data_IF_507556535201
#
_entry.id   IF_507556535201
#
_cell.length_a   1.000
_cell.length_b   1.000
_cell.length_c   1.000
_cell.angle_alpha   90.00
_cell.angle_beta   90.00
_cell.angle_gamma   90.00
#
_symmetry.space_group_name_H-M   'P 1'
#
loop_
_entity.id
_entity.type
_entity.pdbx_description
1 polymer ?
#
# COMPACT_ATOMS: atom_id res chain seq x y z
N UNK A 1 23.92 -28.35 22.41
CA UNK A 1 22.94 -29.56 21.14
C UNK A 1 21.69 -29.88 21.65
N UNK A 2 20.72 -29.17 21.50
CA UNK A 2 19.30 -29.35 21.26
C UNK A 2 18.50 -31.30 20.61
N UNK A 3 17.92 -31.94 20.94
CA UNK A 3 17.31 -32.96 20.54
C UNK A 3 15.78 -32.83 20.23
N UNK A 4 15.06 -33.48 19.58
CA UNK A 4 13.80 -33.23 18.82
C UNK A 4 13.29 -33.85 18.03
N UNK A 5 12.17 -34.45 18.12
CA UNK A 5 11.42 -35.45 17.13
C UNK A 5 12.12 -35.11 15.74
N UNK A 6 11.85 -36.09 14.95
CA UNK A 6 12.18 -35.98 13.60
C UNK A 6 11.61 -35.95 12.29
N UNK A 7 11.29 -35.11 11.90
CA UNK A 7 10.32 -34.93 10.59
C UNK A 7 10.85 -35.39 9.28
N UNK A 8 10.00 -36.95 9.49
CA UNK A 8 10.99 -37.74 7.61
C UNK A 8 10.79 -37.11 6.72
N UNK A 9 9.91 -35.73 6.15
CA UNK A 9 9.64 -35.38 5.03
C UNK A 9 10.46 -34.30 4.43
N UNK A 10 11.49 -33.77 6.03
CA UNK A 10 11.96 -32.35 5.67
C UNK A 10 11.41 -31.37 6.11
N UNK A 11 11.71 -30.34 4.80
CA UNK A 11 11.16 -28.93 5.02
C UNK A 11 9.81 -28.33 3.56
N UNK A 12 9.30 -27.23 4.11
CA UNK A 12 8.11 -27.78 3.28
C UNK A 12 8.35 -26.94 2.07
N UNK A 13 9.65 -26.33 1.67
CA UNK A 13 10.45 -26.06 0.71
C UNK A 13 10.79 -26.88 -0.33
N UNK A 14 11.55 -27.71 0.08
CA UNK A 14 11.49 -28.97 -0.22
C UNK A 14 10.09 -29.97 -0.58
N UNK A 15 9.24 -29.41 -0.37
CA UNK A 15 8.07 -30.50 -0.49
C UNK A 15 7.20 -30.07 -1.33
N UNK A 16 7.35 -28.33 -1.54
CA UNK A 16 6.43 -27.07 -2.91
C UNK A 16 6.24 -28.28 -3.99
N UNK A 17 6.48 -28.93 -4.88
CA UNK A 17 6.35 -29.84 -6.04
C UNK A 17 5.46 -30.85 -5.71
N UNK A 18 5.35 -30.95 -4.47
CA UNK A 18 3.96 -31.97 -4.06
C UNK A 18 2.46 -31.24 -3.72
N UNK A 19 3.16 -30.14 -2.93
CA UNK A 19 1.54 -29.47 -2.03
C UNK A 19 1.12 -28.82 -3.19
N UNK A 20 1.82 -28.76 -4.23
CA UNK A 20 1.01 -27.96 -5.61
C UNK A 20 0.01 -29.11 -6.75
N UNK A 21 0.26 -30.40 -6.13
CA UNK A 21 -0.67 -31.45 -6.96
C UNK A 21 -2.06 -31.56 -5.90
N UNK A 22 -2.03 -31.27 -4.47
CA UNK A 22 -2.76 -30.88 -3.95
C UNK A 22 -4.29 -30.13 -4.46
N UNK A 23 -5.62 -30.74 -3.81
CA UNK A 23 -6.13 -30.15 -4.09
C UNK A 23 -6.34 -29.37 -2.85
N UNK A 24 -7.84 -27.96 -2.94
CA UNK A 24 -7.70 -26.97 -2.18
C UNK A 24 -8.33 -27.98 -0.47
N UNK A 25 -8.46 -28.02 -0.28
CA UNK A 25 -8.94 -29.04 0.91
C UNK A 25 -7.52 -29.36 1.61
N UNK A 26 -6.74 -29.85 0.97
CA UNK A 26 -5.65 -30.56 1.55
C UNK A 26 -4.89 -29.28 1.31
N UNK A 27 -4.84 -28.01 0.49
CA UNK A 27 -3.77 -27.06 0.81
C UNK A 27 -4.16 -26.08 1.73
N UNK A 28 -5.11 -25.89 2.21
CA UNK A 28 -6.31 -25.44 3.47
C UNK A 28 -5.53 -25.96 4.79
N UNK A 29 -6.40 -27.18 4.63
CA UNK A 29 -5.75 -28.13 6.31
C UNK A 29 -4.18 -27.76 6.61
N UNK A 30 -3.35 -27.50 5.33
CA UNK A 30 -2.04 -27.40 5.97
C UNK A 30 -1.35 -26.05 6.31
N UNK A 31 -2.17 -24.94 5.87
CA UNK A 31 -1.94 -24.12 6.10
C UNK A 31 -2.48 -23.79 7.68
N UNK A 32 -3.84 -24.33 7.52
CA UNK A 32 -4.18 -24.34 9.37
C UNK A 32 -3.45 -24.67 10.37
N UNK A 33 -2.92 -25.67 10.05
CA UNK A 33 -2.08 -26.58 11.00
C UNK A 33 -0.66 -25.52 11.00
N UNK A 34 -0.11 -24.79 10.20
CA UNK A 34 0.85 -24.09 10.16
C UNK A 34 0.50 -22.91 11.10
N UNK A 35 -0.75 -21.64 10.59
CA UNK A 35 -0.94 -20.95 11.22
C UNK A 35 -1.82 -21.24 12.71
N UNK A 36 -2.36 -22.42 13.21
CA UNK A 36 -2.58 -23.18 14.36
C UNK A 36 -1.11 -23.45 15.21
N UNK A 37 -0.21 -23.64 14.85
CA UNK A 37 1.11 -23.69 15.40
C UNK A 37 1.82 -22.35 15.13
N UNK A 38 1.42 -21.42 14.90
CA UNK A 38 2.46 -19.45 14.86
C UNK A 38 1.42 -19.25 15.94
N UNK A 39 -0.09 -19.21 16.09
CA UNK A 39 -1.15 -18.98 17.14
C UNK A 39 -0.26 -19.31 18.40
N UNK A 40 -0.34 -20.38 18.26
CA UNK A 40 0.40 -21.47 19.31
C UNK A 40 1.84 -20.37 20.00
N UNK A 41 2.90 -20.22 19.33
CA UNK A 41 3.67 -19.49 19.50
C UNK A 41 3.16 -17.85 19.77
N UNK A 42 2.66 -17.30 19.59
CA UNK A 42 1.85 -15.82 19.59
C UNK A 42 1.27 -15.94 20.80
N UNK A 43 0.63 -16.92 21.16
CA UNK A 43 -0.47 -17.01 22.41
C UNK A 43 0.40 -16.88 23.78
N UNK A 44 1.74 -17.63 23.75
CA UNK A 44 3.09 -17.01 24.79
C UNK A 44 4.00 -16.23 24.49
N UNK A 45 3.51 -14.75 24.23
CA UNK A 45 3.79 -14.18 23.87
C UNK A 45 5.08 -13.97 23.38
N UNK A 46 5.28 -15.11 22.40
CA UNK A 46 6.56 -14.97 21.50
C UNK A 46 6.50 -14.78 20.30
N UNK A 47 6.79 -14.35 19.37
CA UNK A 47 7.64 -13.75 18.21
C UNK A 47 8.16 -14.73 17.47
N UNK A 48 8.27 -15.65 16.48
CA UNK A 48 8.87 -16.59 16.08
C UNK A 48 10.39 -15.80 14.95
N UNK A 49 10.05 -14.46 14.52
CA UNK A 49 11.22 -13.71 14.05
C UNK A 49 11.78 -14.08 12.58
N UNK A 50 11.79 -15.27 12.24
CA UNK A 50 12.31 -16.13 10.90
C UNK A 50 11.65 -17.01 10.39
N UNK A 51 10.22 -17.00 10.15
CA UNK A 51 9.21 -17.62 10.27
C UNK A 51 9.26 -17.60 8.11
N UNK A 52 9.75 -19.12 7.88
CA UNK A 52 9.47 -19.33 6.60
C UNK A 52 9.64 -20.92 6.06
N UNK A 53 9.55 -20.89 4.93
CA UNK A 53 8.97 -22.60 4.45
C UNK A 53 10.03 -23.17 5.13
N UNK A 54 11.56 -22.49 4.93
CA UNK A 54 12.74 -23.77 5.22
C UNK A 54 12.69 -24.18 6.80
N UNK A 55 11.58 -23.44 7.53
CA UNK A 55 11.41 -23.60 9.08
C UNK A 55 10.63 -24.38 9.28
N UNK A 56 9.58 -24.91 8.21
CA UNK A 56 8.08 -25.71 8.51
C UNK A 56 8.72 -26.98 7.75
N UNK A 57 8.49 -28.14 8.92
CA UNK A 57 8.92 -29.07 8.86
C UNK A 57 7.65 -29.98 8.29
N UNK A 58 7.93 -31.09 7.29
CA UNK A 58 6.60 -31.85 7.42
C UNK A 58 6.59 -33.68 7.51
N UNK A 59 5.62 -33.36 8.26
CA UNK A 59 5.91 -35.24 8.89
C UNK A 59 4.85 -36.26 8.24
N UNK A 60 5.13 -37.50 7.78
CA UNK A 60 4.14 -38.48 7.97
C UNK A 60 4.48 -39.11 10.00
N UNK A 61 3.53 -38.95 11.10
CA UNK A 61 2.83 -39.29 11.48
C UNK A 61 1.77 -39.92 11.69
N UNK A 62 1.76 -41.27 11.55
CA UNK A 62 0.28 -41.92 11.25
C UNK A 62 -0.53 -41.29 10.09
N UNK A 63 0.36 -41.47 9.11
CA UNK A 63 -0.39 -41.30 7.81
C UNK A 63 -0.63 -40.08 7.77
N UNK A 64 -1.09 -39.34 8.77
CA UNK A 64 -1.64 -37.79 8.26
C UNK A 64 -0.36 -36.79 8.18
N UNK A 65 -0.48 -36.44 6.85
CA UNK A 65 0.51 -35.19 6.79
C UNK A 65 0.78 -33.87 7.97
N UNK A 66 1.70 -34.37 8.80
CA UNK A 66 1.49 -33.56 10.13
C UNK A 66 2.83 -31.88 9.22
N UNK A 67 2.61 -30.88 9.81
CA UNK A 67 3.10 -29.95 10.07
C UNK A 67 3.77 -29.62 11.42
N UNK A 68 4.99 -29.22 11.27
CA UNK A 68 5.67 -28.66 12.48
C UNK A 68 6.76 -26.97 12.05
N UNK A 69 6.61 -26.22 13.52
CA UNK A 69 7.37 -25.44 13.00
C UNK A 69 8.97 -25.73 13.67
N UNK A 70 9.90 -25.06 13.38
CA UNK A 70 10.96 -25.11 13.83
C UNK A 70 11.65 -24.41 13.93
N UNK A 71 13.09 -24.32 14.47
CA UNK A 71 14.08 -23.22 14.62
C UNK A 71 13.40 -21.94 15.48
N UNK A 72 13.32 -21.94 16.72
CA UNK A 72 12.74 -21.23 17.62
C UNK A 72 13.85 -20.91 18.21
N UNK A 73 15.26 -20.53 17.74
CA UNK A 73 15.98 -20.21 18.05
C UNK A 73 16.33 -18.81 18.56
N UNK A 74 15.04 -17.88 17.60
CA UNK A 74 15.59 -16.59 17.35
C UNK A 74 13.70 -16.07 18.27
N UNK A 75 13.59 -16.97 18.45
CA UNK A 75 12.34 -16.50 19.52
C UNK A 75 12.68 -15.86 21.23
N UNK A 76 12.56 -14.59 20.91
CA UNK A 76 13.26 -13.29 22.21
C UNK A 76 14.09 -14.49 23.42
N UNK A 77 15.86 -14.28 23.80
CA UNK A 77 16.34 -12.99 23.85
C UNK A 77 17.41 -12.83 22.56
N UNK A 78 17.42 -13.99 21.13
CA UNK A 78 18.54 -13.61 20.54
C UNK A 78 19.16 -12.60 19.88
N UNK A 79 17.87 -11.20 19.38
CA UNK A 79 18.08 -10.39 19.35
C UNK A 79 18.96 -9.43 19.74
N UNK A 80 19.57 -9.75 21.43
CA UNK A 80 20.23 -8.66 21.90
C UNK A 80 21.55 -9.01 21.32
N UNK A 81 22.34 -10.21 20.44
CA UNK A 81 23.49 -10.02 20.01
C UNK A 81 23.84 -9.75 18.60
N UNK A 82 22.97 -9.13 17.64
CA UNK A 82 22.79 -8.31 17.03
C UNK A 82 23.59 -7.13 16.91
N UNK A 83 23.97 -6.36 15.98
CA UNK A 83 24.52 -5.11 16.04
C UNK A 83 23.71 -4.56 15.70
N UNK A 84 23.73 -3.04 16.05
CA UNK A 84 22.49 -1.74 15.82
C UNK A 84 22.41 -2.15 14.31
N UNK A 85 21.44 -1.52 13.69
CA UNK A 85 20.92 -1.53 12.63
C UNK A 85 21.46 -2.91 11.45
N UNK A 86 21.53 -4.04 12.04
CA UNK A 86 22.07 -5.45 11.28
C UNK A 86 20.47 -5.77 11.18
N UNK A 87 20.63 -6.97 9.40
CA UNK A 87 19.46 -7.36 9.33
C UNK A 87 19.49 -8.58 9.08
N UNK A 88 18.61 -9.31 10.18
CA UNK A 88 19.15 -10.83 9.75
C UNK A 88 17.44 -11.64 9.40
N UNK A 89 17.75 -12.60 8.39
CA UNK A 89 16.63 -13.58 7.84
C UNK A 89 16.29 -13.82 6.45
N UNK A 90 15.18 -14.16 6.07
CA UNK A 90 15.03 -14.25 4.56
C UNK A 90 14.32 -13.87 3.67
N UNK A 91 14.85 -12.66 2.68
CA UNK A 91 14.45 -11.54 2.15
C UNK A 91 12.82 -11.43 1.98
N UNK A 92 12.52 -12.28 0.87
CA UNK A 92 11.49 -12.68 0.25
C UNK A 92 10.03 -12.82 1.97
N UNK A 93 10.38 -13.65 2.44
CA UNK A 93 9.73 -13.95 3.92
C UNK A 93 9.69 -12.20 5.10
N UNK A 94 10.87 -11.65 4.68
CA UNK A 94 11.11 -10.54 5.96
C UNK A 94 9.97 -9.09 5.63
N UNK A 95 9.22 -9.02 6.65
CA UNK A 95 7.97 -7.76 6.60
C UNK A 95 8.79 -6.36 6.33
N UNK A 96 8.42 -5.44 5.90
CA UNK A 96 8.60 -4.41 5.25
C UNK A 96 9.44 -3.34 6.74
N UNK A 97 8.84 -3.44 7.46
CA UNK A 97 9.02 -2.44 8.90
C UNK A 97 10.04 -3.01 9.54
N UNK A 98 10.05 -4.85 9.21
CA UNK A 98 11.58 -5.69 9.53
C UNK A 98 13.20 -5.06 9.20
N UNK A 99 12.79 -5.42 7.46
CA UNK A 99 13.71 -4.88 6.58
C UNK A 99 14.01 -3.33 7.04
N UNK A 100 13.41 -2.54 7.58
CA UNK A 100 13.54 -0.83 7.72
C UNK A 100 14.28 -0.37 9.34
N UNK A 101 14.14 -2.11 9.89
CA UNK A 101 15.09 -1.86 11.27
C UNK A 101 13.79 -1.70 12.29
N UNK A 102 12.52 -1.86 12.46
CA UNK A 102 11.99 -1.85 13.35
C UNK A 102 11.77 -3.51 13.46
N UNK A 103 11.13 -3.39 15.18
CA UNK A 103 11.42 -4.52 15.94
C UNK A 103 10.21 -5.96 15.09
N UNK A 104 11.08 -7.13 15.39
CA UNK A 104 9.74 -8.14 14.57
C UNK A 104 8.50 -7.94 15.98
N UNK A 105 7.62 -8.43 15.16
CA UNK A 105 5.94 -8.06 15.93
C UNK A 105 5.39 -9.41 15.67
N UNK A 106 4.14 -9.76 16.11
CA UNK A 106 3.32 -11.37 15.82
C UNK A 106 3.08 -10.69 14.06
N UNK A 107 2.71 -9.49 13.94
CA UNK A 107 2.37 -8.81 12.76
C UNK A 107 3.47 -9.31 11.77
N UNK A 108 5.01 -9.21 12.07
CA UNK A 108 5.35 -9.71 11.44
C UNK A 108 6.08 -10.86 10.80
N UNK A 109 5.41 -11.93 11.75
CA UNK A 109 5.12 -13.24 11.05
C UNK A 109 3.98 -13.65 10.63
N UNK A 110 3.04 -12.71 10.78
CA UNK A 110 1.64 -12.78 9.46
C UNK A 110 2.46 -12.18 8.00
N UNK A 111 2.83 -11.15 8.02
CA UNK A 111 3.69 -10.88 6.80
C UNK A 111 4.38 -12.35 6.18
N UNK A 112 5.36 -12.89 7.06
CA UNK A 112 6.20 -14.16 6.16
C UNK A 112 5.00 -15.65 5.72
N UNK A 113 3.91 -15.52 6.90
CA UNK A 113 2.99 -16.10 6.63
C UNK A 113 2.18 -15.77 5.04
N UNK A 114 2.36 -15.27 4.79
CA UNK A 114 1.45 -14.27 4.01
C UNK A 114 2.27 -15.01 2.44
N UNK A 115 3.91 -14.84 2.50
CA UNK A 115 4.56 -15.54 1.36
C UNK A 115 4.37 -16.85 1.30
N UNK A 116 4.03 -17.69 2.53
CA UNK A 116 3.95 -19.03 2.54
C UNK A 116 2.63 -19.38 1.60
N UNK A 117 1.11 -18.89 2.08
CA UNK A 117 0.27 -18.59 1.69
C UNK A 117 0.74 -18.42 -0.27
N UNK A 118 1.35 -17.69 -0.48
CA UNK A 118 1.33 -17.31 -2.07
C UNK A 118 2.49 -18.69 -2.96
N UNK A 119 3.30 -19.20 -1.80
CA UNK A 119 3.79 -20.38 -2.86
C UNK A 119 3.08 -21.82 -2.64
N UNK A 120 2.13 -21.92 -2.00
CA UNK A 120 0.38 -22.62 -2.20
C UNK A 120 -0.34 -22.81 -3.52
N UNK A 121 -0.02 -21.43 -3.85
CA UNK A 121 -0.68 -21.16 -4.71
C UNK A 121 0.27 -21.09 -6.05
N UNK A 122 1.49 -20.83 -6.04
CA UNK A 122 2.47 -20.60 -7.70
C UNK A 122 3.47 -21.98 -7.34
N UNK A 123 3.44 -22.59 -5.78
CA UNK A 123 4.17 -23.54 -6.16
C UNK A 123 5.86 -23.58 -6.29
N UNK A 124 6.13 -22.44 -6.34
CA UNK A 124 7.42 -21.83 -6.09
C UNK A 124 7.52 -20.94 -4.98
N UNK A 125 8.96 -20.62 -4.79
CA UNK A 125 9.67 -19.83 -3.47
C UNK A 125 9.27 -18.50 -3.77
N UNK A 126 9.25 -17.05 -3.28
CA UNK A 126 8.47 -15.93 -3.83
C UNK A 126 10.00 -15.34 -4.13
N UNK A 127 10.02 -14.42 -5.44
CA UNK A 127 10.75 -13.45 -5.97
C UNK A 127 12.08 -14.49 -6.65
N UNK A 128 12.07 -15.73 -7.02
CA UNK A 128 12.76 -16.51 -7.62
C UNK A 128 13.77 -16.41 -8.19
N UNK A 129 13.10 -15.46 -9.23
CA UNK A 129 13.56 -14.78 -10.65
C UNK A 129 14.78 -13.60 -10.58
N UNK A 130 14.91 -13.59 -9.37
CA UNK A 130 15.79 -12.42 -8.94
C UNK A 130 17.05 -12.55 -8.08
N UNK A 131 17.93 -11.64 -7.84
CA UNK A 131 18.90 -11.58 -6.55
C UNK A 131 18.02 -11.42 -5.73
N UNK A 132 18.57 -11.71 -4.16
CA UNK A 132 17.95 -11.61 -3.05
C UNK A 132 18.61 -10.53 -2.28
N UNK A 133 19.02 -9.56 -2.59
CA UNK A 133 20.08 -7.70 -1.98
C UNK A 133 19.06 -7.38 -1.90
N UNK A 134 19.86 -6.00 -1.63
CA UNK A 134 19.20 -4.52 -1.34
C UNK A 134 18.16 -3.91 -2.14
N UNK A 135 18.22 -4.32 -3.61
CA UNK A 135 17.78 -4.13 -4.16
C UNK A 135 15.83 -4.50 -4.39
N UNK A 136 16.35 -6.11 -4.36
CA UNK A 136 14.71 -6.55 -3.92
C UNK A 136 14.08 -6.01 -2.04
N UNK A 137 14.91 -5.88 -1.45
CA UNK A 137 15.00 -5.19 0.14
C UNK A 137 14.12 -3.71 -0.15
N UNK A 138 14.47 -3.25 -1.42
CA UNK A 138 13.98 -1.72 -1.66
C UNK A 138 12.64 -1.53 -1.86
N UNK A 139 12.38 -2.86 -3.37
CA UNK A 139 11.16 -3.02 -3.74
C UNK A 139 10.34 -3.53 -3.30
N UNK A 140 10.57 -4.52 -2.21
CA UNK A 140 9.53 -4.79 -0.77
C UNK A 140 8.99 -3.76 0.07
N UNK A 141 9.99 -2.81 0.36
CA UNK A 141 9.81 -1.89 1.33
C UNK A 141 8.96 -0.70 0.39
N UNK A 142 8.91 -0.76 -0.82
CA UNK A 142 8.30 0.28 -1.67
C UNK A 142 6.94 -0.57 -2.27
N UNK A 143 6.33 -1.60 -1.35
CA UNK A 143 5.51 -2.14 -2.10
C UNK A 143 5.22 -2.97 -3.07
N UNK A 144 6.19 -3.83 -3.78
CA UNK A 144 6.42 -4.97 -4.54
C UNK A 144 6.14 -5.83 -3.81
N UNK A 145 5.07 -6.62 -4.28
CA UNK A 145 4.78 -8.07 -3.75
C UNK A 145 4.49 -9.34 -4.89
N UNK A 146 4.92 -11.01 -4.96
CA UNK A 146 4.78 -11.69 -5.69
C UNK A 146 3.09 -10.98 -6.69
N UNK A 147 3.55 -11.58 -7.91
CA UNK A 147 2.55 -11.46 -8.95
C UNK A 147 1.52 -12.88 -8.51
N UNK A 148 -0.10 -12.53 -8.36
CA UNK A 148 -1.10 -13.21 -7.90
C UNK A 148 -1.34 -14.32 -8.93
N UNK A 149 -1.51 -15.43 -8.52
CA UNK A 149 -1.18 -16.45 -9.89
C UNK A 149 -2.81 -16.46 -10.13
N UNK A 150 -3.30 -16.74 -11.34
CA UNK A 150 -4.17 -16.47 -11.99
C UNK A 150 -4.93 -17.97 -11.48
N UNK A 151 -6.79 -17.86 -11.80
CA UNK A 151 -7.43 -18.81 -10.92
C UNK A 151 -7.22 -19.13 -9.70
N UNK A 152 -6.36 -18.26 -8.88
CA UNK A 152 -6.53 -18.68 -7.59
C UNK A 152 -7.73 -18.28 -6.62
N UNK A 153 -8.47 -18.86 -5.72
CA UNK A 153 -9.49 -18.21 -5.50
C UNK A 153 -9.70 -16.90 -4.68
N UNK A 154 -10.53 -16.43 -5.05
CA UNK A 154 -10.29 -14.51 -4.80
C UNK A 154 -10.80 -14.17 -3.25
N UNK A 155 -11.42 -15.00 -2.26
CA UNK A 155 -11.26 -15.02 -0.72
C UNK A 155 -10.12 -15.20 -0.15
N UNK A 156 -9.26 -16.77 -0.68
CA UNK A 156 -8.08 -16.79 -0.46
C UNK A 156 -7.08 -15.34 -0.88
N UNK A 157 -7.00 -14.76 -1.85
CA UNK A 157 -6.03 -13.88 -1.92
C UNK A 157 -6.54 -12.60 -1.40
N UNK A 158 -7.83 -12.23 -1.47
CA UNK A 158 -8.09 -11.36 -0.26
C UNK A 158 -7.67 -11.16 0.94
N UNK A 159 -7.63 -12.65 2.25
CA UNK A 159 -7.08 -13.32 2.87
C UNK A 159 -5.27 -12.66 3.03
N UNK A 160 -4.86 -13.40 1.89
CA UNK A 160 -3.43 -13.42 1.69
C UNK A 160 -2.49 -11.88 1.60
N UNK A 161 -3.52 -11.14 0.90
CA UNK A 161 -3.24 -9.81 1.01
C UNK A 161 -3.49 -8.76 1.88
N UNK A 162 -4.53 -9.05 2.83
CA UNK A 162 -4.73 -8.35 4.15
C UNK A 162 -3.29 -9.06 5.23
N UNK A 163 -2.81 -10.20 5.00
CA UNK A 163 -1.49 -10.50 5.75
C UNK A 163 -0.39 -10.23 5.12
N UNK A 164 -0.30 -9.77 3.89
CA UNK A 164 1.09 -8.64 3.88
C UNK A 164 0.93 -7.30 3.39
N UNK A 165 -0.17 -6.65 3.95
CA UNK A 165 -0.23 -5.10 3.78
C UNK A 165 0.75 -4.91 3.98
N UNK A 166 1.02 -3.40 3.93
CA UNK A 166 2.63 -2.98 3.86
C UNK A 166 2.01 -2.28 5.47
N UNK A 167 1.07 -2.01 5.99
CA UNK A 167 1.04 -1.69 7.06
C UNK A 167 0.70 -2.58 8.22
N UNK A 168 1.55 -2.91 9.55
CA UNK A 168 1.45 -4.08 9.86
C UNK A 168 0.17 -3.85 11.23
N UNK A 169 -0.37 -2.81 11.20
CA UNK A 169 -1.68 -2.53 12.04
C UNK A 169 -3.15 -3.21 11.17
N UNK A 170 -3.15 -3.24 10.43
CA UNK A 170 -4.04 -3.42 8.93
C UNK A 170 -3.81 -5.26 9.28
N UNK A 171 -3.03 -5.26 9.11
CA UNK A 171 -2.52 -7.21 9.38
C UNK A 171 -3.57 -7.88 10.08
N UNK A 172 -4.50 -9.07 9.73
CA UNK A 172 -5.14 -9.82 11.02
C UNK A 172 -3.48 -10.29 11.75
N UNK A 173 -4.79 -10.61 13.09
CA UNK A 173 -3.99 -11.58 13.99
C UNK A 173 -3.94 -12.92 13.76
N UNK A 174 -3.03 -13.92 14.49
CA UNK A 174 -2.62 -15.92 14.10
C UNK A 174 -3.81 -15.95 14.41
N UNK A 175 -4.69 -15.48 15.29
CA UNK A 175 -5.92 -15.98 15.54
C UNK A 175 -6.94 -15.98 14.81
N UNK A 176 -7.07 -15.02 14.20
CA UNK A 176 -8.51 -14.50 13.50
C UNK A 176 -8.36 -15.32 11.99
N UNK A 177 -6.64 -15.26 11.24
CA UNK A 177 -6.46 -15.99 10.07
C UNK A 177 -6.62 -16.77 10.76
N UNK A 178 -6.09 -17.62 11.64
CA UNK A 178 -6.07 -19.53 12.32
C UNK A 178 -8.00 -19.55 11.90
N UNK A 179 -9.14 -18.83 12.79
CA UNK A 179 -10.61 -18.74 12.43
C UNK A 179 -10.92 -19.05 11.35
N UNK A 180 -10.69 -17.97 10.22
CA UNK A 180 -11.03 -17.97 9.15
C UNK A 180 -10.84 -18.99 8.04
N UNK A 181 -9.33 -20.12 8.21
CA UNK A 181 -8.97 -21.59 8.02
C UNK A 181 -10.43 -22.19 8.58
N UNK A 182 -10.29 -22.48 9.85
CA UNK A 182 -11.19 -23.38 10.32
C UNK A 182 -12.10 -22.99 9.70
N UNK A 183 -13.00 -22.08 9.20
CA UNK A 183 -14.12 -21.80 9.04
C UNK A 183 -14.32 -22.12 7.11
N UNK A 184 -13.25 -22.27 6.87
CA UNK A 184 -12.86 -22.70 5.26
C UNK A 184 -13.22 -24.09 5.30
N UNK A 185 -12.58 -24.92 6.87
CA UNK A 185 -12.19 -26.56 6.09
C UNK A 185 -13.68 -27.34 7.03
N UNK A 186 -14.00 -26.77 8.05
CA UNK A 186 -15.13 -27.28 8.98
C UNK A 186 -16.40 -26.59 9.60
N UNK A 187 -17.46 -27.10 9.23
CA UNK A 187 -18.67 -26.73 9.67
C UNK A 187 -18.21 -26.43 10.86
N UNK A 188 -18.98 -25.05 11.45
CA UNK A 188 -19.32 -24.76 13.04
C UNK A 188 -20.05 -26.05 13.31
N UNK A 189 -19.82 -26.68 14.84
CA UNK A 189 -20.41 -27.96 15.58
C UNK A 189 -21.90 -27.36 15.88
N UNK A 190 -23.13 -28.37 15.28
CA UNK A 190 -24.46 -27.83 15.38
C UNK A 190 -25.14 -27.03 14.62
N UNK A 191 -24.28 -25.82 13.77
CA UNK A 191 -24.94 -25.66 12.60
C UNK A 191 -25.46 -26.81 11.51
N UNK A 192 -26.52 -26.04 11.09
CA UNK A 192 -27.16 -26.56 9.36
C UNK A 192 -26.48 -25.81 8.31
N UNK A 193 -26.02 -26.58 7.40
CA UNK A 193 -25.83 -26.50 6.02
C UNK A 193 -26.60 -24.68 5.68
N UNK A 194 -27.63 -24.49 6.03
CA UNK A 194 -28.71 -23.80 5.84
C UNK A 194 -28.59 -22.18 6.90
N UNK A 195 -28.06 -23.07 8.33
CA UNK A 195 -27.63 -21.62 8.90
C UNK A 195 -26.29 -21.43 9.04
N UNK A 196 -25.48 -21.38 7.12
CA UNK A 196 -24.42 -20.70 7.08
C UNK A 196 -24.23 -19.10 6.37
N UNK A 197 -23.64 -18.35 6.64
CA UNK A 197 -24.08 -17.17 5.92
C UNK A 197 -23.91 -17.34 4.12
N UNK A 198 -24.40 -16.72 3.52
CA UNK A 198 -23.96 -17.06 1.88
C UNK A 198 -22.53 -16.42 1.74
N UNK A 199 -21.88 -15.55 1.63
CA UNK A 199 -20.38 -15.69 1.46
C UNK A 199 -20.01 -16.47 1.77
N UNK A 200 -20.11 -17.15 3.38
CA UNK A 200 -18.96 -18.31 3.56
C UNK A 200 -19.24 -19.58 2.58
N UNK A 201 -20.52 -19.53 2.37
CA UNK A 201 -21.26 -20.77 1.28
C UNK A 201 -20.66 -20.57 0.34
N UNK A 202 -20.49 -19.37 -0.47
CA UNK A 202 -19.30 -19.20 -1.86
C UNK A 202 -18.49 -19.07 -1.97
N UNK A 203 -17.59 -18.98 -0.65
CA UNK A 203 -16.31 -19.14 -0.62
C UNK A 203 -15.69 -20.79 -0.65
N UNK A 204 -16.47 -20.96 0.17
CA UNK A 204 -15.98 -23.04 0.44
C UNK A 204 -16.36 -23.61 -1.36
N UNK A 205 -17.36 -23.17 -1.55
CA UNK A 205 -18.01 -23.49 -3.64
C UNK A 205 -16.71 -23.30 -3.91
N UNK A 206 -16.60 -22.16 -4.42
CA UNK A 206 -15.21 -21.63 -5.00
C UNK A 206 -13.73 -22.68 -4.48
N UNK A 207 -13.46 -23.24 -3.45
CA UNK A 207 -12.73 -23.81 -3.30
C UNK A 207 -13.05 -25.36 -3.86
N UNK A 208 -14.19 -25.69 -3.63
CA UNK A 208 -14.37 -27.23 -4.02
C UNK A 208 -14.87 -27.33 -5.57
N UNK A 209 -14.67 -26.22 -6.57
CA UNK A 209 -14.55 -26.14 -7.80
C UNK A 209 -13.44 -25.53 -8.58
N UNK A 210 -12.22 -24.93 -7.90
CA UNK A 210 -11.16 -24.47 -8.45
C UNK A 210 -10.57 -25.93 -8.62
N UNK A 211 -9.71 -25.25 -9.87
CA UNK A 211 -8.68 -26.63 -10.59
C UNK A 211 -7.57 -26.89 -10.13
N UNK A 212 -7.36 -28.60 -10.03
CA UNK A 212 -6.35 -28.90 -9.18
C UNK A 212 -5.06 -29.10 -10.43
N UNK A 213 -3.93 -28.45 -9.89
CA UNK A 213 -2.51 -28.76 -10.05
C UNK A 213 -2.55 -27.57 -11.71
N UNK A 214 -3.17 -27.15 -12.17
CA UNK A 214 -2.98 -25.78 -12.96
C UNK A 214 -2.31 -24.48 -12.55
N UNK A 215 -1.10 -24.46 -12.54
CA UNK A 215 -0.67 -23.25 -11.55
C UNK A 215 0.64 -23.07 -12.12
N UNK A 216 1.54 -22.15 -12.98
CA UNK A 216 3.11 -21.74 -13.08
C UNK A 216 4.09 -23.01 -13.36
N UNK A 217 4.66 -23.00 -14.67
CA UNK A 217 5.63 -23.92 -15.42
C UNK A 217 6.88 -24.08 -14.15
N UNK A 218 6.96 -24.49 -13.00
CA UNK A 218 8.29 -24.60 -12.13
C UNK A 218 10.09 -24.63 -13.16
N UNK A 219 9.49 -24.93 -14.20
CA UNK A 219 10.90 -24.62 -15.19
C UNK A 219 11.73 -23.68 -15.28
N UNK A 220 11.71 -22.30 -14.88
CA UNK A 220 13.02 -21.20 -14.24
C UNK A 220 13.28 -21.95 -13.49
N UNK A 221 14.88 -22.08 -13.75
CA UNK A 221 15.66 -21.85 -12.65
C UNK A 221 15.80 -21.10 -11.62
N UNK A 222 15.96 -21.27 -10.75
CA UNK A 222 16.20 -19.75 -9.23
C UNK A 222 17.13 -19.15 -9.87
N UNK A 223 17.19 -17.63 -9.92
CA UNK A 223 18.32 -16.97 -9.90
C UNK A 223 19.55 -17.13 -8.79
N UNK A 224 20.76 -17.29 -9.29
CA UNK A 224 21.69 -17.88 -8.75
C UNK A 224 22.46 -16.94 -7.15
N UNK A 225 21.84 -15.52 -7.25
CA UNK A 225 21.67 -15.04 -6.24
C UNK A 225 20.51 -14.80 -5.38
N UNK A 226 19.62 -15.62 -5.92
CA UNK A 226 18.34 -15.96 -4.83
C UNK A 226 18.48 -16.66 -3.60
N UNK A 227 18.66 -16.28 -2.38
CA UNK A 227 19.27 -17.37 -1.42
C UNK A 227 17.60 -16.82 -0.50
N UNK A 228 17.48 -18.51 0.06
CA UNK A 228 16.22 -18.77 0.81
C UNK A 228 16.68 -19.84 2.16
N UNK A 229 18.19 -19.46 2.34
CA UNK A 229 18.12 -19.55 3.93
C UNK A 229 18.65 -18.63 5.16
N UNK A 230 18.44 -18.61 6.20
CA UNK A 230 18.42 -17.56 7.26
C UNK A 230 20.12 -17.02 7.11
N UNK A 231 20.30 -15.38 6.82
CA UNK A 231 21.59 -15.42 6.88
C UNK A 231 21.56 -13.78 7.62
N UNK A 232 22.79 -12.94 8.02
CA UNK A 232 22.54 -12.01 8.48
C UNK A 232 23.09 -11.04 7.25
N UNK A 233 22.09 -9.55 6.82
CA UNK A 233 22.20 -9.58 5.43
C UNK A 233 23.61 -8.43 5.21
N UNK A 234 24.58 -8.40 4.35
CA UNK A 234 25.64 -7.56 3.60
C UNK A 234 25.06 -6.23 3.60
N UNK A 235 23.85 -5.37 4.57
CA UNK A 235 23.47 -4.47 4.31
C UNK A 235 23.07 -3.90 5.55
N UNK A 236 22.53 -2.71 6.12
CA UNK A 236 22.40 -2.42 7.13
C UNK A 236 20.66 -1.76 7.02
N UNK A 237 19.80 -1.64 8.04
CA UNK A 237 18.18 -0.93 7.87
C UNK A 237 18.72 0.76 7.41
N UNK A 238 19.49 0.99 8.39
CA UNK A 238 19.90 2.29 8.30
C UNK A 238 20.32 2.78 6.51
N UNK A 239 21.24 2.29 5.80
CA UNK A 239 21.29 2.57 4.51
C UNK A 239 20.31 2.43 3.57
N UNK A 240 19.32 1.28 3.85
CA UNK A 240 18.48 0.71 3.20
C UNK A 240 17.17 2.10 3.22
N UNK A 241 16.88 2.69 4.35
CA UNK A 241 15.84 4.01 4.89
C UNK A 241 16.52 5.29 4.41
N UNK A 242 18.12 5.64 4.05
CA UNK A 242 18.77 6.49 3.32
C UNK A 242 18.27 6.39 1.85
N UNK A 243 18.48 5.39 1.57
CA UNK A 243 17.88 5.47 0.07
C UNK A 243 16.25 5.35 -0.67
N UNK A 244 15.31 5.38 0.54
CA UNK A 244 13.90 5.24 0.35
C UNK A 244 13.98 6.95 0.54
N UNK A 245 14.15 7.33 1.54
CA UNK A 245 14.03 8.84 1.82
C UNK A 245 14.34 9.76 1.04
N UNK A 246 16.04 9.30 0.30
CA UNK A 246 16.48 10.35 -0.72
C UNK A 246 15.90 10.13 -2.23
N UNK A 247 15.02 9.08 -2.56
CA UNK A 247 14.16 9.17 -3.54
C UNK A 247 12.44 9.34 -3.50
N UNK A 248 12.80 9.54 -1.96
CA UNK A 248 10.64 9.93 -2.06
C UNK A 248 10.53 11.52 -2.17
N UNK A 249 12.23 12.14 -1.66
CA UNK A 249 13.01 13.39 -1.83
C UNK A 249 13.02 14.06 -3.47
N UNK A 250 13.43 12.96 -4.52
CA UNK A 250 13.44 13.15 -5.28
C UNK A 250 12.10 12.92 -6.43
N UNK A 251 11.65 12.35 -5.84
CA UNK A 251 9.87 11.77 -6.50
C UNK A 251 9.35 12.98 -5.73
N UNK A 252 9.28 13.51 -4.77
CA UNK A 252 8.48 14.67 -4.77
C UNK A 252 9.05 15.80 -5.66
N UNK A 253 10.28 16.21 -5.48
CA UNK A 253 10.81 17.46 -5.97
C UNK A 253 10.55 17.29 -7.54
N UNK A 254 10.77 16.12 -8.50
CA UNK A 254 9.82 15.71 -9.73
C UNK A 254 8.38 16.22 -10.07
N UNK A 255 7.83 15.58 -9.07
CA UNK A 255 6.06 15.73 -9.18
C UNK A 255 5.91 17.46 -8.86
N UNK A 256 6.54 17.87 -7.95
CA UNK A 256 6.27 19.19 -8.22
C UNK A 256 6.98 20.26 -8.77
N UNK A 257 8.08 19.68 -9.68
CA UNK A 257 8.80 20.66 -10.46
C UNK A 257 7.03 20.48 -11.75
N UNK A 258 7.21 18.94 -12.87
CA UNK A 258 5.94 19.01 -13.80
C UNK A 258 4.55 19.17 -12.90
N UNK A 259 4.65 19.71 -11.71
CA UNK A 259 3.29 20.62 -11.44
C UNK A 259 3.35 22.03 -11.26
N UNK A 260 4.41 22.65 -10.89
CA UNK A 260 4.56 23.97 -11.33
C UNK A 260 4.89 24.31 -12.56
N UNK A 261 5.48 23.40 -13.58
CA UNK A 261 5.88 23.81 -14.52
C UNK A 261 3.67 23.95 -15.19
N UNK A 262 3.51 22.94 -15.36
CA UNK A 262 2.19 22.61 -15.45
C UNK A 262 1.04 24.27 -15.13
N UNK A 263 0.89 24.17 -14.01
CA UNK A 263 0.91 25.48 -13.13
C UNK A 263 1.08 26.49 -13.86
N UNK A 264 2.53 26.73 -14.48
CA UNK A 264 2.87 28.24 -14.76
C UNK A 264 2.48 28.52 -16.59
N UNK A 265 2.80 26.93 -16.91
CA UNK A 265 1.71 27.05 -17.82
C UNK A 265 0.12 27.57 -18.38
N UNK A 266 -0.76 26.84 -17.23
CA UNK A 266 -1.96 27.52 -17.09
C UNK A 266 -2.36 28.69 -16.61
N UNK A 267 -1.15 29.16 -15.84
CA UNK A 267 -1.50 30.56 -15.10
C UNK A 267 -0.87 31.58 -16.67
N UNK A 268 -0.28 31.40 -17.39
CA UNK A 268 0.27 31.92 -18.83
C UNK A 268 -1.03 32.00 -19.92
N UNK A 269 -1.77 30.74 -19.49
CA UNK A 269 -2.43 30.58 -20.50
C UNK A 269 -4.18 31.37 -19.80
N UNK A 270 -4.42 31.69 -18.60
CA UNK A 270 -5.32 32.09 -17.89
C UNK A 270 -5.43 33.55 -17.77
N UNK A 271 -3.77 34.21 -17.85
CA UNK A 271 -3.64 35.31 -17.91
C UNK A 271 -3.97 36.19 -19.47
N UNK A 272 -4.08 35.12 -20.64
CA UNK A 272 -4.82 35.86 -21.67
C UNK A 272 -6.54 35.46 -21.56
N UNK A 273 -6.58 34.67 -20.91
CA UNK A 273 -8.04 34.10 -20.84
C UNK A 273 -9.06 35.85 -19.99
N UNK A 274 -8.37 35.53 -18.82
CA UNK A 274 -8.97 36.72 -17.86
C UNK A 274 -8.51 38.04 -18.66
N UNK A 275 -7.54 38.64 -19.54
CA UNK A 275 -7.38 39.63 -20.20
C UNK A 275 -8.73 40.28 -21.35
N UNK A 276 -9.15 38.48 -21.76
CA UNK A 276 -10.29 38.75 -22.84
C UNK A 276 -11.22 38.78 -22.30
N UNK A 277 -11.86 38.32 -21.18
CA UNK A 277 -13.13 38.16 -20.33
C UNK A 277 -13.03 39.65 -19.89
N UNK A 278 -12.15 40.01 -19.24
CA UNK A 278 -12.25 41.87 -18.76
C UNK A 278 -12.46 42.46 -19.85
N UNK A 279 -12.43 42.39 -21.23
CA UNK A 279 -12.22 43.49 -22.28
C UNK A 279 -13.90 43.05 -22.79
N UNK A 280 -14.17 41.88 -22.80
CA UNK A 280 -15.49 41.77 -23.36
C UNK A 280 -16.60 41.92 -22.25
N UNK A 281 -16.41 41.55 -20.97
CA UNK A 281 -17.39 42.53 -20.15
C UNK A 281 -17.44 44.21 -19.79
N UNK A 282 -15.67 44.47 -20.07
CA UNK A 282 -15.83 46.17 -20.35
C UNK A 282 -16.93 46.73 -21.44
N UNK A 283 -16.47 46.00 -22.95
CA UNK A 283 -17.54 46.32 -24.26
C UNK A 283 -18.68 45.75 -24.16
N UNK A 284 -19.29 44.90 -23.31
CA UNK A 284 -20.58 44.57 -23.16
C UNK A 284 -21.47 45.56 -22.05
N UNK A 285 -20.41 46.45 -21.27
CA UNK A 285 -20.81 47.35 -20.13
C UNK A 285 -21.10 48.88 -20.96
N UNK A 286 -20.14 49.11 -22.17
CA UNK A 286 -20.00 50.12 -22.75
C UNK A 286 -21.51 50.06 -23.26
N UNK A 287 -21.93 48.99 -24.14
CA UNK A 287 -22.68 48.80 -25.27
C UNK A 287 -24.08 48.79 -24.23
N UNK A 288 -24.12 48.70 -23.01
CA UNK A 288 -25.29 48.34 -22.17
C UNK A 288 -25.27 49.86 -21.33
N UNK A 289 -24.26 50.92 -21.59
CA UNK A 289 -24.31 51.90 -21.25
C UNK A 289 -24.82 53.48 -22.26
N UNK A 290 -24.63 52.88 -23.61
CA UNK A 290 -24.75 53.17 -24.87
C UNK A 290 -26.34 52.93 -25.24
N UNK A 291 -26.48 51.98 -24.67
CA UNK A 291 -28.49 51.33 -24.73
C UNK A 291 -29.37 51.87 -24.14
N UNK A 292 -28.79 52.44 -22.94
CA UNK A 292 -29.40 53.09 -21.54
C UNK A 292 -29.27 54.63 -21.71
N UNK A 293 -29.23 55.31 -22.75
CA UNK A 293 -29.78 57.05 -22.49
C UNK A 293 -29.33 57.68 -21.59
N UNK A 294 -28.29 57.60 -20.58
CA UNK A 294 -27.75 57.76 -19.88
C UNK A 294 -27.24 59.72 -20.31
N UNK A 295 -28.09 60.34 -20.29
CA UNK A 295 -27.50 62.03 -20.34
C UNK A 295 -26.55 61.85 -18.83
N UNK A 296 -25.55 62.22 -18.94
CA UNK A 296 -24.23 62.73 -18.06
C UNK A 296 -23.68 63.64 -19.08
N UNK A 297 -23.38 64.85 -17.75
CA UNK A 297 -23.04 66.30 -18.17
C UNK A 297 -22.17 66.76 -19.38
N UNK A 298 -22.18 67.75 -20.27
CA UNK A 298 -21.04 68.18 -21.16
C UNK A 298 -19.29 68.06 -20.70
N UNK A 299 -19.51 68.19 -19.46
CA UNK A 299 -17.81 68.21 -18.74
C UNK A 299 -16.68 66.75 -18.63
N UNK A 300 -17.92 65.87 -18.86
CA UNK A 300 -17.23 64.55 -18.43
C UNK A 300 -17.18 63.91 -19.98
N UNK A 301 -18.43 64.36 -21.17
CA UNK A 301 -18.36 63.78 -22.19
C UNK A 301 -16.36 64.21 -23.12
N UNK A 302 -16.24 64.93 -23.04
CA UNK A 302 -15.44 66.06 -23.40
C UNK A 302 -13.87 65.17 -22.69
N UNK A 303 -14.00 64.84 -21.33
CA UNK A 303 -12.84 63.74 -20.48
C UNK A 303 -12.67 62.63 -21.37
N UNK A 304 -13.54 62.13 -21.79
CA UNK A 304 -13.78 60.77 -22.76
C UNK A 304 -13.44 60.37 -24.01
N UNK A 305 -13.63 62.00 -24.62
CA UNK A 305 -13.35 61.37 -26.31
C UNK A 305 -11.54 62.35 -26.09
N UNK A 306 -11.19 62.71 -25.02
CA UNK A 306 -9.87 63.11 -25.22
C UNK A 306 -8.91 62.32 -24.95
N UNK A 307 -9.80 60.81 -24.07
CA UNK A 307 -9.04 59.56 -23.62
C UNK A 307 -9.01 58.48 -24.93
N UNK A 308 -10.02 58.61 -25.97
CA UNK A 308 -10.42 57.66 -27.12
C UNK A 308 -9.73 58.70 -27.97
N UNK A 309 -9.08 59.37 -28.21
CA UNK A 309 -7.98 59.95 -29.29
C UNK A 309 -6.41 60.36 -28.88
N UNK A 310 -6.44 59.51 -27.74
CA UNK A 310 -4.58 59.53 -27.16
C UNK A 310 -4.42 58.15 -28.09
N UNK A 311 -3.59 57.83 -28.84
CA UNK A 311 -2.92 56.76 -29.36
C UNK A 311 -1.65 56.78 -28.75
N UNK A 312 -1.30 56.73 -27.74
CA UNK A 312 -0.03 56.69 -26.67
C UNK A 312 -0.27 56.56 -25.46
N UNK A 313 0.66 55.61 -24.64
CA UNK A 313 0.77 54.29 -23.43
C UNK A 313 0.67 55.38 -22.40
N UNK A 314 -0.25 55.94 -21.98
CA UNK A 314 -0.65 56.45 -20.64
C UNK A 314 -1.97 56.27 -19.76
N UNK A 315 -2.82 54.88 -20.05
CA UNK A 315 -3.80 55.31 -19.50
C UNK A 315 -3.52 54.72 -18.15
N UNK A 316 -2.43 53.91 -17.93
CA UNK A 316 -2.04 53.01 -16.23
C UNK A 316 -2.12 53.51 -15.53
N UNK A 317 -1.66 55.22 -15.54
CA UNK A 317 -1.68 56.01 -13.91
C UNK A 317 -2.61 56.44 -13.56
N UNK A 318 -3.98 57.49 -14.53
CA UNK A 318 -4.88 57.36 -14.08
C UNK A 318 -5.87 56.65 -13.23
N UNK A 319 -5.95 55.28 -13.62
CA UNK A 319 -6.86 54.08 -12.85
C UNK A 319 -6.12 53.50 -11.77
N UNK A 320 -5.18 53.71 -10.99
CA UNK A 320 -4.86 53.65 -10.13
C UNK A 320 -5.01 54.64 -8.70
N UNK A 321 -5.03 55.84 -9.50
CA UNK A 321 -5.93 56.77 -8.50
C UNK A 321 -7.34 56.97 -8.13
N UNK A 322 -8.13 55.94 -8.72
CA UNK A 322 -9.34 55.48 -8.78
C UNK A 322 -9.14 54.19 -7.87
N UNK A 323 -8.31 53.36 -7.74
CA UNK A 323 -8.59 51.73 -6.90
C UNK A 323 -8.23 52.59 -5.46
N UNK A 324 -7.91 53.52 -5.03
CA UNK A 324 -7.68 54.14 -3.79
C UNK A 324 -9.02 54.27 -3.19
N UNK A 325 -9.98 54.42 -4.15
CA UNK A 325 -11.67 54.60 -3.50
C UNK A 325 -12.17 53.46 -3.11
N UNK A 326 -11.99 52.23 -3.75
CA UNK A 326 -12.32 50.68 -3.55
C UNK A 326 -12.23 50.21 -2.22
N UNK A 327 -11.28 50.09 -1.96
CA UNK A 327 -10.08 49.77 -0.21
C UNK A 327 -11.56 50.19 0.62
N UNK A 328 -12.76 51.63 0.12
CA UNK A 328 -12.75 52.05 1.77
C UNK A 328 -14.26 51.38 1.31
N UNK A 329 -14.91 50.26 0.29
CA UNK A 329 -16.03 49.49 0.62
C UNK A 329 -16.20 47.97 0.81
N UNK A 330 -14.76 47.68 0.94
CA UNK A 330 -14.55 46.72 1.94
C UNK A 330 -14.58 46.82 3.09
N UNK A 331 -14.24 47.81 3.71
CA UNK A 331 -14.53 47.90 4.98
C UNK A 331 -16.27 48.25 5.44
N UNK A 332 -16.97 48.34 4.91
CA UNK A 332 -18.35 48.51 4.63
C UNK A 332 -19.13 46.56 4.98
N UNK A 333 -18.49 45.83 4.05
CA UNK A 333 -19.32 44.86 3.79
C UNK A 333 -18.69 43.63 4.77
N UNK A 334 -17.35 43.54 5.80
CA UNK A 334 -17.16 43.13 6.63
C UNK A 334 -17.74 43.11 7.96
N UNK A 335 -18.07 44.65 7.83
CA UNK A 335 -19.02 45.20 9.46
C UNK A 335 -20.42 44.37 9.12
N UNK A 336 -21.30 44.04 8.42
CA UNK A 336 -22.54 44.06 7.98
C UNK A 336 -22.25 42.28 7.90
N UNK A 337 -21.34 41.26 8.04
CA UNK A 337 -21.07 39.88 8.25
C UNK A 337 -20.97 39.65 9.46
N UNK A 338 -20.63 40.13 10.29
CA UNK A 338 -20.39 40.15 11.77
C UNK A 338 -21.95 40.32 12.48
N UNK A 339 -22.67 40.40 12.24
CA UNK A 339 -24.12 40.53 12.46
C UNK A 339 -24.52 39.00 12.58
N UNK A 340 -24.44 38.18 11.42
CA UNK A 340 -24.83 37.00 11.31
C UNK A 340 -23.78 35.77 11.80
N UNK A 341 -24.09 35.61 13.59
CA UNK A 341 -23.67 34.94 13.91
C UNK A 341 -23.18 33.23 13.31
N UNK A 342 -22.26 33.15 13.28
CA UNK A 342 -21.67 31.15 12.10
C UNK A 342 -20.24 31.23 12.95
N UNK A 343 -20.78 30.97 14.10
CA UNK A 343 -19.09 30.10 14.80
C UNK A 343 -18.70 28.88 13.60
N UNK A 344 -17.71 28.51 13.35
CA UNK A 344 -16.79 27.33 13.47
C UNK A 344 -15.35 27.36 13.78
N UNK A 345 -15.73 26.48 14.75
CA UNK A 345 -14.39 26.03 15.11
C UNK A 345 -13.43 25.14 14.25
N UNK A 346 -12.31 25.98 14.05
CA UNK A 346 -11.06 25.20 13.96
C UNK A 346 -10.14 25.99 14.05
#
# INVERSE_FOLDING_TARGET
>A
MAVMDYANKGNLRGNLAEVIKYNWKQKLHMLYKIIYGLNGIHQKNLIHCDFHDGNILNGNINEDNQVYISDLGLCKPVKSFLEKDSIYGVIPFMAPEVLRGKPYTPASDIYSFSMIMWEFTSGVTPFKNRAHDLQLSLSICKGERPEIIENTPQCYVDLMKKCWDEDPLKRPSSVEVKDIFNKWIYLPDGKKIEDIDEELKCNIMVFINAPIGQYYNPAAESHPQACYNSRLLGFTSKKLNEIIESKDSQEYHASHSDLNDYIIRDLGSLGIYYKYIKIIIYVKLINLFNYLDIKTDENNSKNLNEILESKDSQASVKANEILVVSEDLNDCIIKDLGSLGMYYDI
#
